data_IF_866858245625
#
_entry.id   IF_866858245625
#
_cell.length_a   1.000
_cell.length_b   1.000
_cell.length_c   1.000
_cell.angle_alpha   90.00
_cell.angle_beta   90.00
_cell.angle_gamma   90.00
#
_symmetry.space_group_name_H-M   'P 1'
#
loop_
_entity.id
_entity.type
_entity.pdbx_description
1 polymer ?
#
# COMPACT_ATOMS: atom_id res chain seq x y z
N UNK A 1 3.25 -9.50 -3.95
CA UNK A 1 1.98 -9.20 -3.81
C UNK A 1 1.41 -9.77 -4.59
N UNK A 2 1.25 -9.24 -5.78
CA UNK A 2 0.42 -9.23 -7.51
C UNK A 2 0.79 -10.87 -7.53
N UNK A 3 2.09 -11.47 -7.41
CA UNK A 3 1.76 -12.75 -8.20
C UNK A 3 1.26 -13.49 -7.42
N UNK A 4 1.63 -13.68 -5.47
CA UNK A 4 0.74 -14.44 -5.15
C UNK A 4 -0.86 -14.29 -4.92
N UNK A 5 -1.07 -13.38 -5.09
CA UNK A 5 -2.86 -12.84 -5.22
C UNK A 5 -3.38 -14.14 -6.80
N UNK A 6 -2.26 -13.77 -8.16
CA UNK A 6 -2.64 -14.40 -9.28
C UNK A 6 -2.28 -15.58 -9.10
N UNK A 7 -2.08 -16.59 -7.85
CA UNK A 7 -1.30 -17.66 -7.24
C UNK A 7 -2.53 -18.48 -6.70
N UNK A 8 -3.90 -17.64 -6.33
CA UNK A 8 -4.66 -17.67 -5.42
C UNK A 8 -4.48 -17.48 -4.03
N UNK A 9 -3.49 -17.12 -3.69
CA UNK A 9 -3.25 -17.13 -1.82
C UNK A 9 -4.09 -15.55 -1.68
N UNK A 10 -4.32 -15.43 -0.76
CA UNK A 10 -5.08 -14.25 -0.19
C UNK A 10 -4.28 -13.32 0.12
N UNK A 11 -4.42 -11.97 -0.02
CA UNK A 11 -3.12 -10.82 -0.24
C UNK A 11 -3.96 -9.48 0.36
N UNK A 12 -3.65 -8.85 1.67
CA UNK A 12 -4.47 -7.68 1.85
C UNK A 12 -2.63 -6.17 2.15
N UNK A 13 -3.57 -5.55 2.02
CA UNK A 13 -2.72 -4.11 1.98
C UNK A 13 -2.52 -3.01 2.97
N UNK A 14 -2.36 -2.91 3.51
CA UNK A 14 -3.07 -1.87 4.69
C UNK A 14 -2.11 -0.80 4.41
N UNK A 15 -2.39 0.66 3.66
CA UNK A 15 -1.23 1.99 3.31
C UNK A 15 -1.71 3.02 3.66
N UNK A 16 -0.25 4.25 4.09
CA UNK A 16 -0.79 5.26 5.07
C UNK A 16 -1.87 6.05 3.73
N UNK A 17 -2.59 6.54 4.32
CA UNK A 17 -3.64 7.78 3.40
C UNK A 17 -3.05 8.90 3.09
N UNK A 18 -2.41 9.81 3.78
CA UNK A 18 -1.48 10.64 3.52
C UNK A 18 -0.49 10.81 2.98
N UNK A 19 0.00 9.77 2.84
CA UNK A 19 1.22 9.39 1.52
C UNK A 19 0.62 9.44 0.56
N UNK A 20 -0.74 8.42 0.08
CA UNK A 20 -1.35 8.03 -1.21
C UNK A 20 -1.39 9.40 -2.19
N UNK A 21 -2.22 10.19 -0.83
CA UNK A 21 -2.37 11.57 -1.30
C UNK A 21 -1.46 12.77 -1.17
N UNK A 22 -0.32 12.28 -1.44
CA UNK A 22 0.98 13.31 -1.61
C UNK A 22 2.24 13.01 -2.37
N UNK A 23 1.64 11.02 -3.02
CA UNK A 23 2.99 10.92 -3.20
C UNK A 23 2.63 10.06 -4.71
N UNK A 24 2.75 10.64 -5.78
CA UNK A 24 1.81 10.25 -6.96
C UNK A 24 2.56 8.25 -7.40
N UNK A 25 3.50 8.38 -7.17
CA UNK A 25 4.33 6.63 -7.21
C UNK A 25 3.22 5.90 -5.79
N UNK A 26 2.99 6.67 -4.93
CA UNK A 26 1.90 5.63 -3.75
C UNK A 26 0.67 5.90 -4.41
N UNK A 27 -0.12 6.51 -5.12
CA UNK A 27 -1.41 6.55 -5.77
C UNK A 27 -1.14 5.46 -6.98
N UNK A 28 0.20 5.82 -8.00
CA UNK A 28 -0.47 4.59 -8.80
C UNK A 28 0.02 2.97 -8.11
N UNK A 29 0.94 3.02 -7.32
CA UNK A 29 1.18 1.87 -6.51
C UNK A 29 0.07 1.53 -5.99
N UNK A 30 -1.45 2.07 -5.39
CA UNK A 30 -2.75 1.65 -5.05
C UNK A 30 -2.97 1.27 -6.22
N UNK A 31 -3.60 2.13 -7.08
CA UNK A 31 -4.07 2.01 -8.00
C UNK A 31 -3.78 0.49 -8.63
N UNK A 32 -2.44 -0.13 -9.33
CA UNK A 32 -2.20 -1.15 -9.89
C UNK A 32 -2.67 -2.07 -8.71
N UNK A 33 -2.34 -2.51 -7.32
CA UNK A 33 -3.01 -3.47 -6.58
C UNK A 33 -4.80 -3.56 -6.68
N UNK A 34 -4.92 -2.45 -7.16
CA UNK A 34 -6.70 -2.87 -6.83
C UNK A 34 -7.55 -3.05 -8.10
N UNK A 35 -6.74 -2.40 -9.40
CA UNK A 35 -6.86 -2.84 -10.73
C UNK A 35 -6.65 -5.13 -10.61
N UNK A 36 -5.53 -5.30 -9.86
CA UNK A 36 -5.35 -6.71 -10.22
C UNK A 36 -6.60 -7.30 -8.59
N UNK A 37 -7.42 -6.83 -8.19
CA UNK A 37 -8.09 -7.51 -7.54
C UNK A 37 -7.93 -7.35 -5.73
N UNK A 38 -6.73 -7.04 -5.81
CA UNK A 38 -6.16 -7.21 -4.29
C UNK A 38 -6.47 -6.56 -3.45
N UNK A 39 -7.38 -6.13 -1.95
CA UNK A 39 -7.67 -6.06 -1.59
C UNK A 39 -6.77 -4.38 -0.40
N UNK A 40 -6.89 -3.45 -0.82
CA UNK A 40 -5.97 -2.26 -0.28
C UNK A 40 -7.24 -1.83 0.56
N UNK A 41 -6.35 -1.12 1.45
CA UNK A 41 -7.53 -0.33 2.81
C UNK A 41 -6.25 0.65 3.52
N UNK A 42 -6.91 1.98 3.11
CA UNK A 42 -6.20 3.29 3.78
C UNK A 42 -6.14 3.27 5.47
N UNK A 43 -5.20 3.49 6.17
CA UNK A 43 -4.57 3.55 7.40
C UNK A 43 -5.71 4.60 7.99
N UNK A 44 -6.49 4.55 9.18
CA UNK A 44 -7.34 5.37 10.14
C UNK A 44 -6.70 6.56 10.29
N UNK A 45 -5.38 5.89 10.65
CA UNK A 45 -4.18 7.21 11.48
C UNK A 45 -3.16 7.31 10.59
N UNK A 46 -2.27 8.25 10.62
CA UNK A 46 -1.45 8.51 9.95
C UNK A 46 -0.26 7.38 10.24
N UNK A 47 0.72 6.34 9.52
CA UNK A 47 0.96 5.39 9.79
C UNK A 47 2.66 5.36 9.61
N UNK A 48 3.34 4.92 10.19
CA UNK A 48 4.70 4.91 10.21
C UNK A 48 5.54 3.47 10.41
N UNK A 49 4.61 2.11 10.31
CA UNK A 49 4.38 0.68 10.52
C UNK A 49 4.82 0.11 9.27
N UNK A 50 6.18 -0.63 9.17
CA UNK A 50 6.38 -1.49 8.23
C UNK A 50 6.63 -2.70 8.41
N UNK A 51 5.66 -3.68 8.39
CA UNK A 51 5.10 -4.64 8.74
C UNK A 51 4.76 -5.78 7.54
N UNK A 52 4.88 -6.79 7.11
CA UNK A 52 4.41 -8.06 6.39
C UNK A 52 4.73 -9.22 7.24
N UNK A 53 3.20 -9.98 7.51
CA UNK A 53 3.12 -10.91 7.55
C UNK A 53 2.58 -11.57 6.91
N UNK A 54 3.34 -13.24 6.99
CA UNK A 54 2.97 -14.91 5.83
C UNK A 54 2.56 -15.29 7.18
N UNK A 55 1.54 -15.92 6.48
CA UNK A 55 0.03 -16.98 7.33
C UNK A 55 0.70 -18.25 6.53
N UNK A 56 0.98 -19.66 7.04
CA UNK A 56 0.38 -21.10 6.37
C UNK A 56 -0.66 -22.03 7.01
N UNK A 57 -0.36 -22.80 7.07
CA UNK A 57 -1.49 -23.31 8.03
C UNK A 57 -0.95 -23.87 8.96
N UNK A 58 0.53 -23.96 9.49
CA UNK A 58 0.26 -24.61 11.14
C UNK A 58 1.53 -22.96 11.51
N UNK A 59 1.69 -22.24 11.08
CA UNK A 59 2.91 -21.41 11.12
C UNK A 59 2.73 -19.97 10.85
N UNK A 60 3.36 -18.97 11.43
CA UNK A 60 3.20 -17.94 10.83
C UNK A 60 4.46 -16.62 11.08
N UNK A 61 4.88 -16.12 10.00
CA UNK A 61 6.39 -15.07 10.40
C UNK A 61 5.66 -14.22 9.51
N UNK A 62 6.34 -12.90 10.66
CA UNK A 62 6.45 -11.42 10.85
C UNK A 62 7.70 -10.98 10.67
N UNK A 63 7.57 -10.01 9.54
CA UNK A 63 8.89 -9.22 9.23
C UNK A 63 8.62 -7.75 9.32
N UNK A 64 9.82 -6.80 10.24
CA UNK A 64 9.11 -5.76 10.33
C UNK A 64 10.37 -4.68 10.71
N UNK A 65 10.51 -3.70 10.72
CA UNK A 65 11.53 -2.44 10.66
C UNK A 65 11.42 -1.33 10.35
N UNK A 66 12.56 -1.04 10.26
CA UNK A 66 12.69 0.71 10.15
C UNK A 66 12.19 1.03 8.28
N UNK A 67 12.86 -0.04 7.60
CA UNK A 67 12.71 -0.44 6.21
C UNK A 67 11.38 -0.08 5.20
N UNK A 68 11.18 0.67 4.28
CA UNK A 68 9.99 0.98 3.50
C UNK A 68 10.28 -0.57 3.02
N UNK A 69 8.88 -0.82 2.10
CA UNK A 69 8.72 -2.20 1.45
C UNK A 69 8.88 -1.97 -0.13
N UNK A 70 10.24 -0.63 -0.44
CA UNK A 70 10.30 -0.48 -1.36
C UNK A 70 11.87 -1.28 -2.07
N UNK A 71 11.85 -1.26 -3.36
CA UNK A 71 13.48 -1.63 -3.74
C UNK A 71 14.90 -0.91 -3.29
N UNK A 72 14.38 0.33 -3.14
CA UNK A 72 15.82 1.32 -2.57
C UNK A 72 16.06 1.31 -1.07
N UNK A 73 14.91 0.93 0.12
CA UNK A 73 15.46 0.43 1.64
C UNK A 73 15.99 -0.62 1.52
N UNK A 74 15.23 -1.74 0.50
CA UNK A 74 16.05 -2.64 0.99
C UNK A 74 17.53 -3.37 -0.08
N UNK A 75 17.66 -2.24 -0.45
CA UNK A 75 19.29 -2.42 -1.46
C UNK A 75 20.12 -1.66 -1.27
N UNK A 76 19.90 -0.73 -0.93
CA UNK A 76 20.80 0.75 -0.77
C UNK A 76 20.60 1.34 0.53
N UNK A 77 19.88 1.18 1.93
CA UNK A 77 19.52 2.14 2.84
C UNK A 77 20.21 1.20 3.65
N UNK A 78 20.57 1.24 4.81
CA UNK A 78 21.40 0.28 6.38
C UNK A 78 19.91 0.99 6.87
N UNK A 79 19.60 -0.63 7.12
CA UNK A 79 17.59 -0.53 7.58
C UNK A 79 17.80 -1.54 8.80
N UNK A 80 17.65 -1.52 9.66
CA UNK A 80 16.81 -2.07 11.01
C UNK A 80 15.66 -3.63 10.92
N UNK A 81 15.97 -4.45 10.08
CA UNK A 81 14.83 -5.59 9.70
C UNK A 81 14.64 -6.32 11.13
N UNK A 82 13.42 -6.92 12.12
CA UNK A 82 13.51 -7.88 12.39
C UNK A 82 12.78 -9.10 12.62
N UNK A 83 12.82 -10.21 12.23
CA UNK A 83 12.13 -11.43 11.90
C UNK A 83 11.80 -11.90 13.16
N UNK A 84 10.31 -12.35 13.03
CA UNK A 84 9.68 -13.19 14.20
C UNK A 84 8.81 -14.00 13.64
N UNK A 85 8.98 -15.81 14.45
CA UNK A 85 8.24 -16.32 13.85
C UNK A 85 7.11 -16.72 15.64
N UNK A 86 6.29 -17.89 15.04
CA UNK A 86 5.44 -18.14 16.06
C UNK A 86 6.27 -18.44 17.39
N UNK A 87 5.28 -18.28 18.50
CA UNK A 87 3.87 -17.81 18.72
C UNK A 87 4.29 -16.22 18.70
N UNK A 88 5.15 -15.66 18.86
CA UNK A 88 5.13 -14.10 19.16
C UNK A 88 4.36 -13.65 17.72
N UNK A 89 4.73 -13.80 16.35
CA UNK A 89 4.42 -13.74 14.85
C UNK A 89 2.70 -13.16 14.70
N UNK A 90 2.16 -14.27 16.03
CA UNK A 90 0.68 -13.68 15.88
C UNK A 90 0.38 -12.43 16.82
N UNK A 91 0.93 -11.84 17.31
CA UNK A 91 0.19 -10.27 17.93
C UNK A 91 0.67 -9.52 16.74
N UNK A 92 1.17 -9.77 15.19
CA UNK A 92 1.41 -9.00 14.38
C UNK A 92 -0.02 -8.67 13.62
N UNK A 93 -0.82 -9.36 13.38
CA UNK A 93 -2.01 -9.35 13.04
C UNK A 93 -3.09 -8.62 13.72
N UNK A 94 -2.82 -8.78 14.97
CA UNK A 94 -3.17 -7.48 15.96
C UNK A 94 -3.12 -6.28 16.12
N UNK A 95 -1.51 -6.78 15.49
CA UNK A 95 -1.94 -4.81 15.76
C UNK A 95 -1.67 -4.21 14.20
N UNK A 96 -2.28 -5.00 13.36
CA UNK A 96 -2.50 -4.63 12.06
C UNK A 96 -4.10 -4.41 11.74
N UNK A 97 -5.40 -4.85 12.52
CA UNK A 97 -6.89 -4.82 12.63
C UNK A 97 -7.27 -3.66 12.98
N UNK A 98 -6.70 -2.91 13.99
CA UNK A 98 -7.43 -1.47 14.54
C UNK A 98 -7.16 -0.30 14.07
N UNK A 99 -5.63 -0.40 12.72
CA UNK A 99 -5.40 0.42 11.66
C UNK A 99 -5.74 0.60 10.43
N UNK A 100 -6.69 -0.65 10.23
CA UNK A 100 -7.16 -0.91 8.61
C UNK A 100 -8.20 0.01 8.89
N UNK A 101 -8.56 0.97 8.05
CA UNK A 101 -9.33 1.68 7.75
C UNK A 101 -10.53 1.23 6.58
N UNK A 102 -10.97 2.44 5.80
CA UNK A 102 -12.08 1.79 4.70
C UNK A 102 -11.21 1.08 3.65
N UNK A 103 -11.90 0.52 3.31
CA UNK A 103 -11.45 -0.15 1.62
C UNK A 103 -10.99 0.52 0.49
N UNK A 104 -10.19 0.73 -0.27
CA UNK A 104 -9.93 1.21 -0.99
C UNK A 104 -11.30 1.07 -2.43
N UNK A 105 -11.79 2.11 -3.16
CA UNK A 105 -12.80 1.68 -3.95
C UNK A 105 -12.20 2.43 -5.09
N UNK A 106 -12.50 2.12 -6.29
CA UNK A 106 -12.43 3.10 -7.78
C UNK A 106 -14.22 3.58 -7.95
N UNK A 107 -15.20 2.60 -6.75
CA UNK A 107 -16.76 3.42 -6.98
C UNK A 107 -16.61 4.89 -8.00
N UNK A 108 -17.28 5.17 -8.79
CA UNK A 108 -17.81 6.43 -9.10
C UNK A 108 -18.46 7.24 -7.98
N UNK A 109 -19.55 6.75 -6.95
CA UNK A 109 -20.03 7.17 -6.21
C UNK A 109 -19.33 7.31 -4.69
N UNK A 110 -18.18 6.36 -4.90
CA UNK A 110 -17.16 6.14 -3.81
C UNK A 110 -16.19 6.36 -4.58
N UNK A 111 -15.50 7.88 -4.97
CA UNK A 111 -14.28 7.54 -5.86
C UNK A 111 -13.02 7.56 -4.40
N UNK A 112 -12.04 7.51 -5.15
CA UNK A 112 -10.85 6.93 -4.10
C UNK A 112 -10.23 8.91 -3.92
N UNK A 113 -10.30 9.43 -4.60
CA UNK A 113 -10.45 11.05 -4.06
C UNK A 113 -12.08 11.90 -4.20
N UNK A 114 -11.54 12.41 -3.14
CA UNK A 114 -12.75 14.08 -3.26
C UNK A 114 -11.77 14.72 -3.25
N UNK A 115 -12.15 15.81 -4.59
CA UNK A 115 -11.74 16.99 -5.69
C UNK A 115 -9.91 17.17 -5.37
N UNK A 116 -9.63 17.19 -4.78
CA UNK A 116 -7.95 17.68 -4.47
C UNK A 116 -6.87 17.53 -5.71
N UNK A 117 -7.41 16.18 -6.17
CA UNK A 117 -6.22 15.73 -7.54
C UNK A 117 -6.88 16.19 -8.46
N UNK A 118 -8.19 16.80 -8.91
CA UNK A 118 -8.50 16.73 -10.22
C UNK A 118 -7.76 18.13 -10.61
N UNK A 119 -7.35 18.74 -10.14
CA UNK A 119 -6.56 20.46 -10.10
C UNK A 119 -5.16 19.37 -10.58
N UNK A 120 -4.32 18.49 -10.68
CA UNK A 120 -3.25 17.89 -10.89
C UNK A 120 -3.31 17.25 -12.12
N UNK A 121 -4.20 16.44 -12.20
CA UNK A 121 -4.62 15.51 -13.28
C UNK A 121 -4.70 16.20 -14.42
N UNK A 122 -5.45 17.38 -14.44
CA UNK A 122 -5.95 18.30 -15.75
C UNK A 122 -4.87 19.10 -16.19
N UNK A 123 -4.15 19.74 -15.11
CA UNK A 123 -2.84 20.51 -15.70
C UNK A 123 -1.60 19.48 -16.73
N UNK A 124 -1.67 18.53 -16.53
CA UNK A 124 -0.65 17.75 -17.34
C UNK A 124 -1.36 17.15 -18.69
N UNK A 125 -2.86 16.96 -18.80
CA UNK A 125 -3.37 17.07 -19.75
C UNK A 125 -3.30 17.84 -20.78
N UNK A 126 -3.19 19.21 -20.55
CA UNK A 126 -3.12 20.16 -21.28
C UNK A 126 -2.11 21.60 -21.60
N UNK A 127 -0.63 20.46 -21.16
CA UNK A 127 0.53 21.02 -21.56
C UNK A 127 1.24 20.15 -22.85
N UNK A 128 0.48 19.35 -23.42
CA UNK A 128 1.03 18.15 -24.59
C UNK A 128 0.10 18.86 -26.29
N UNK A 129 -0.11 20.21 -26.82
CA UNK A 129 -0.69 20.91 -28.04
C UNK A 129 -0.17 21.73 -28.37
N UNK A 130 0.79 21.92 -29.70
CA UNK A 130 0.68 22.67 -30.67
C UNK A 130 2.63 23.37 -29.95
N UNK A 131 3.31 22.99 -31.27
CA UNK A 131 4.41 23.88 -31.59
C UNK A 131 3.88 24.25 -33.25
N UNK A 132 3.62 24.90 -33.78
CA UNK A 132 3.32 25.35 -35.04
C UNK A 132 3.06 26.56 -35.47
N UNK A 133 4.26 27.36 -35.23
CA UNK A 133 4.24 28.69 -36.32
C UNK A 133 6.02 28.97 -35.82
#
# INVERSE_FOLDING_TARGET
>A
MIRLHQLGKSVQVIIDKEWTRSCKVGLEFVMTLMATGIPVYHSRNMMHYKLLTISYEDSMFALGGSANMTKAAWSRIDEFIFHVEVPAAYQAPSTLQPVAGEVCSNDPKRPYFNEGFRVLAETDFAAGGKSDS
#
